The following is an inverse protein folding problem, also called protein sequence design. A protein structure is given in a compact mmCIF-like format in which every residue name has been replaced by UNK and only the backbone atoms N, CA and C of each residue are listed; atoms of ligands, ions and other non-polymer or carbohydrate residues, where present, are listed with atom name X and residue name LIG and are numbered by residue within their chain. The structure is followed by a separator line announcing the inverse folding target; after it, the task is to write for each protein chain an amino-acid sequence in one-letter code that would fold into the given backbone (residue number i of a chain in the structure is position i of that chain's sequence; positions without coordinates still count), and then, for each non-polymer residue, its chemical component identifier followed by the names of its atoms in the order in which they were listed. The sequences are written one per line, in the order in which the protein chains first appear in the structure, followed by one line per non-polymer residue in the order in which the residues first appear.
data_IF_028525995762
#
_entry.id   IF_028525995762
#
_cell.length_a   1.000
_cell.length_b   1.000
_cell.length_c   1.000
_cell.angle_alpha   90.00
_cell.angle_beta   90.00
_cell.angle_gamma   90.00
#
_symmetry.space_group_name_H-M   'P 1'
#
loop_
_entity.id
_entity.type
_entity.pdbx_description
1 polymer ?
#
# COMPACT_ATOMS: atom_id res chain seq x y z
N UNK A 1 6.34 9.68 -11.28
CA UNK A 1 6.14 9.15 -10.64
C UNK A 1 7.25 9.17 -9.88
N UNK A 2 6.68 9.23 -7.87
CA UNK A 2 7.89 9.22 -7.40
C UNK A 2 8.91 7.67 -6.64
N UNK A 3 10.11 7.61 -7.56
CA UNK A 3 10.42 6.60 -7.41
C UNK A 3 10.95 5.88 -6.00
N UNK A 4 11.37 6.93 -5.12
CA UNK A 4 11.32 6.56 -3.57
C UNK A 4 10.01 6.27 -3.02
N UNK A 5 9.48 6.53 -3.30
CA UNK A 5 8.03 5.93 -2.92
C UNK A 5 7.54 4.81 -3.26
N UNK A 6 7.75 4.42 -4.45
CA UNK A 6 7.51 3.25 -4.72
C UNK A 6 8.96 2.17 -4.55
N UNK A 7 9.75 2.89 -4.12
CA UNK A 7 10.66 1.30 -3.61
C UNK A 7 10.44 1.10 -2.30
N UNK A 8 10.19 2.42 -1.64
CA UNK A 8 9.28 2.29 0.16
C UNK A 8 8.52 1.58 0.24
N UNK A 9 7.50 1.63 -0.67
CA UNK A 9 6.31 0.25 -0.63
C UNK A 9 6.82 -0.74 -1.01
N UNK A 10 7.38 -1.27 -1.76
CA UNK A 10 7.87 -2.54 -2.45
C UNK A 10 9.06 -2.86 -1.02
N UNK A 11 9.50 -2.56 -0.59
CA UNK A 11 10.29 -2.59 1.20
C UNK A 11 9.16 -3.28 2.18
N UNK A 12 7.87 -2.20 2.41
CA UNK A 12 7.29 -2.95 3.24
C UNK A 12 6.10 -4.38 2.80
N UNK A 13 6.04 -4.85 1.13
CA UNK A 13 5.63 -5.62 1.14
C UNK A 13 6.64 -6.51 1.11
N UNK A 14 7.84 -6.07 0.68
CA UNK A 14 8.73 -7.45 1.06
C UNK A 14 9.50 -7.94 2.55
N UNK A 15 9.07 -7.12 3.28
CA UNK A 15 9.32 -7.22 4.49
C UNK A 15 8.39 -7.98 5.28
N UNK A 16 7.22 -8.28 4.66
CA UNK A 16 5.97 -8.91 5.04
C UNK A 16 6.05 -10.41 3.98
N UNK A 17 6.81 -10.56 3.07
CA UNK A 17 7.15 -11.81 2.38
C UNK A 17 6.51 -11.99 1.51
N UNK A 18 6.02 -10.87 1.00
CA UNK A 18 5.57 -10.67 -0.38
C UNK A 18 6.51 -9.52 -1.60
N UNK A 19 6.68 -10.33 -2.27
CA UNK A 19 7.29 -10.18 -3.54
C UNK A 19 6.31 -9.30 -4.64
N UNK A 20 6.68 -8.04 -5.09
CA UNK A 20 6.34 -7.52 -6.15
C UNK A 20 7.12 -7.01 -7.49
N UNK A 21 6.83 -7.46 -8.65
CA UNK A 21 7.42 -7.04 -9.81
C UNK A 21 6.99 -6.06 -10.47
N UNK A 22 7.01 -5.15 -11.46
CA UNK A 22 6.88 -4.89 -11.99
C UNK A 22 5.74 -4.34 -13.17
N UNK A 23 5.78 -6.08 -13.50
CA UNK A 23 4.53 -6.31 -14.35
C UNK A 23 3.46 -6.60 -13.24
N UNK A 24 3.75 -6.74 -11.92
CA UNK A 24 2.56 -6.76 -11.16
C UNK A 24 1.41 -6.20 -10.43
N UNK A 25 2.11 -4.74 -10.76
CA UNK A 25 1.85 -3.68 -9.84
C UNK A 25 0.31 -3.26 -9.77
N UNK A 26 -0.33 -3.40 -11.19
CA UNK A 26 -2.11 -3.51 -11.64
C UNK A 26 -2.86 -4.60 -11.50
N UNK A 27 -1.79 -6.17 -10.74
CA UNK A 27 -2.91 -7.19 -10.29
C UNK A 27 -3.62 -6.83 -9.01
N UNK A 28 -4.55 -7.80 -8.76
CA UNK A 28 -4.69 -7.75 -7.31
C UNK A 28 -4.03 -8.65 -6.23
N UNK A 29 -3.72 -7.39 -4.80
CA UNK A 29 -2.86 -7.97 -4.03
C UNK A 29 -3.36 -9.49 -3.57
N UNK A 30 -4.32 -10.03 -3.40
CA UNK A 30 -4.89 -10.85 -2.55
C UNK A 30 -4.41 -12.31 -3.93
N UNK A 31 -4.25 -12.25 -5.10
CA UNK A 31 -3.40 -12.94 -6.21
C UNK A 31 -1.96 -13.14 -5.71
N UNK A 32 -1.19 -12.51 -4.86
CA UNK A 32 0.06 -12.50 -5.00
C UNK A 32 0.74 -13.39 -4.02
N UNK A 33 0.95 -14.10 -4.27
CA UNK A 33 2.13 -15.57 -3.47
C UNK A 33 2.87 -15.15 -2.26
N UNK A 34 2.33 -15.74 -1.00
CA UNK A 34 1.83 -15.34 0.56
C UNK A 34 0.98 -13.61 0.96
N UNK A 35 0.39 -13.97 -0.19
CA UNK A 35 -0.99 -12.78 0.56
C UNK A 35 -1.94 -13.84 1.04
N UNK A 36 -2.22 -13.10 2.46
CA UNK A 36 -3.27 -13.36 3.12
C UNK A 36 -4.17 -12.63 4.11
N UNK A 37 -5.00 -12.68 4.79
CA UNK A 37 -5.97 -11.45 5.12
C UNK A 37 -5.53 -10.93 6.36
N UNK A 38 -4.64 -11.66 7.08
CA UNK A 38 -3.85 -11.27 8.06
C UNK A 38 -2.31 -10.00 7.72
N UNK A 39 -1.65 -10.43 6.47
CA UNK A 39 -0.54 -10.49 6.30
C UNK A 39 -0.90 -8.82 5.39
N UNK A 40 -1.94 -8.60 4.75
CA UNK A 40 -2.87 -7.42 4.11
C UNK A 40 -3.23 -6.55 5.29
N UNK A 41 -3.55 -7.06 6.59
CA UNK A 41 -3.53 -5.64 7.71
C UNK A 41 -2.11 -5.21 8.44
N UNK A 42 -1.21 -6.70 8.44
CA UNK A 42 -0.15 -6.07 8.35
C UNK A 42 0.74 -5.31 7.96
N UNK A 43 0.38 -5.35 6.29
CA UNK A 43 1.39 -4.31 5.37
C UNK A 43 0.55 -2.92 5.85
N UNK A 44 -0.81 -3.20 6.01
CA UNK A 44 -1.48 -1.99 6.05
C UNK A 44 -1.10 -0.75 6.84
N UNK A 45 -1.07 -1.68 8.62
CA UNK A 45 -0.36 -1.12 9.32
C UNK A 45 0.60 -0.21 8.84
N UNK A 46 1.70 -1.01 8.68
CA UNK A 46 3.47 -0.81 8.38
C UNK A 46 3.23 0.58 7.28
N UNK A 47 2.36 0.46 6.38
CA UNK A 47 2.56 1.68 5.30
C UNK A 47 1.64 3.02 6.26
N UNK A 48 0.68 2.79 6.73
CA UNK A 48 0.36 4.11 7.86
C UNK A 48 1.21 4.79 8.62
N UNK A 49 1.93 3.11 9.30
CA UNK A 49 2.88 3.95 10.40
C UNK A 49 4.23 4.93 9.33
N UNK A 50 4.58 4.20 8.53
CA UNK A 50 5.69 4.60 7.66
C UNK A 50 5.55 5.72 6.93
N UNK A 51 4.49 5.68 6.27
CA UNK A 51 4.32 6.65 5.65
C UNK A 51 3.59 8.17 6.46
N UNK A 52 3.42 7.52 7.91
CA UNK A 52 2.29 8.73 8.78
C UNK A 52 1.17 9.12 8.43
N UNK A 53 0.34 8.22 7.21
CA UNK A 53 -0.68 8.27 6.87
C UNK A 53 -1.96 8.00 8.17
N UNK A 54 -3.61 8.14 8.27
CA UNK A 54 -4.35 7.63 8.35
C UNK A 54 -4.97 6.49 7.45
N UNK A 55 -5.18 5.25 7.60
CA UNK A 55 -6.07 4.03 7.30
C UNK A 55 -6.95 4.22 8.02
N UNK A 56 -8.74 4.23 7.20
CA UNK A 56 -9.65 4.03 7.98
C UNK A 56 -10.45 3.05 7.09
N UNK A 57 -12.05 2.57 8.09
CA UNK A 57 -12.52 1.28 7.81
C UNK A 57 -13.15 2.00 5.98
N UNK A 58 -13.44 3.05 5.83
CA UNK A 58 -13.91 3.50 4.34
C UNK A 58 -12.93 3.67 3.58
N UNK A 59 -11.75 3.91 3.95
CA UNK A 59 -10.62 3.80 2.59
C UNK A 59 -10.44 2.31 2.56
N UNK A 60 -10.52 1.41 3.51
CA UNK A 60 -10.65 -0.37 2.88
C UNK A 60 -11.76 -0.97 2.48
N UNK A 61 -12.88 -0.01 2.31
CA UNK A 61 -14.31 0.14 1.64
C UNK A 61 -14.17 0.34 0.08
N UNK A 62 -13.11 1.15 -0.37
CA UNK A 62 -13.25 2.24 -1.12
C UNK A 62 -12.93 1.31 -2.48
N UNK A 63 -11.98 0.40 -2.31
CA UNK A 63 -11.52 -0.67 -3.40
C UNK A 63 -10.23 0.10 -3.66
N UNK A 64 -9.42 1.34 -2.62
CA UNK A 64 -7.94 1.80 -3.35
C UNK A 64 -7.16 1.35 -2.69
N UNK A 65 -6.96 0.29 -2.19
CA UNK A 65 -5.84 -1.02 -1.39
C UNK A 65 -5.95 -2.35 -2.14
N UNK A 66 -6.72 -2.47 -3.37
CA UNK A 66 -7.13 -3.41 -3.94
C UNK A 66 -5.39 -4.07 -4.78
N UNK A 67 -4.64 -2.89 -5.33
CA UNK A 67 -3.80 -3.34 -6.48
C UNK A 67 -2.32 -2.77 -5.84
N UNK A 68 -1.31 -2.53 -5.69
CA UNK A 68 0.12 -1.88 -5.11
C UNK A 68 0.48 -0.67 -6.02
N UNK A 69 -0.28 0.21 -7.50
CA UNK A 69 -0.67 0.60 -7.67
C UNK A 69 -1.75 1.75 -7.10
N UNK A 70 -3.07 0.75 -6.81
CA UNK A 70 -3.79 2.08 -6.09
C UNK A 70 -3.23 2.57 -4.31
N UNK A 71 -2.52 1.71 -3.92
CA UNK A 71 -1.96 1.91 -2.91
C UNK A 71 -1.22 2.70 -3.02
N UNK A 72 0.22 2.80 -4.19
CA UNK A 72 0.77 3.92 -4.30
C UNK A 72 -0.03 5.67 -4.67
N UNK A 73 -0.96 5.51 -5.18
CA UNK A 73 -1.82 6.55 -5.65
C UNK A 73 -2.43 7.03 -4.18
N UNK A 74 -3.29 6.28 -3.06
CA UNK A 74 -3.89 6.60 -1.99
C UNK A 74 -2.91 6.94 -0.89
N UNK A 75 -1.87 6.55 -0.58
CA UNK A 75 -0.75 7.05 -0.02
C UNK A 75 -0.17 8.55 -0.57
N UNK A 76 -0.28 9.07 -1.80
CA UNK A 76 0.08 9.90 -2.43
C UNK A 76 -0.62 11.24 -2.15
N UNK A 77 -1.82 11.36 -2.53
CA UNK A 77 -3.06 11.72 -2.08
C UNK A 77 -3.30 11.84 -0.30
N UNK A 78 -3.66 10.78 0.30
CA UNK A 78 -3.47 11.30 1.51
C UNK A 78 -2.04 12.12 2.16
N UNK A 79 -1.00 11.99 1.45
CA UNK A 79 0.42 12.80 1.91
C UNK A 79 0.34 14.26 1.58
N UNK A 80 -0.26 14.34 0.78
CA UNK A 80 -0.88 15.91 -0.02
C UNK A 80 -1.62 16.43 0.93
N UNK A 81 -2.87 15.81 1.39
CA UNK A 81 -3.93 16.22 1.87
C UNK A 81 -3.60 16.86 3.26
N UNK A 82 -2.60 15.72 3.95
CA UNK A 82 -1.82 16.01 5.01
C UNK A 82 -1.19 17.16 5.65
N UNK A 83 -0.99 18.00 4.87
CA UNK A 83 -0.61 19.66 4.62
C UNK A 83 -1.55 20.10 5.36
N UNK A 84 -3.03 19.84 5.42
CA UNK A 84 -4.18 21.05 6.40
C UNK A 84 -4.27 20.43 7.49
N UNK A 85 -3.52 20.23 8.31
CA UNK A 85 -3.81 20.56 10.12
C UNK A 85 -2.95 20.81 10.95
#
# INVERSE_FOLDING_TARGET
MNEELVQKLKEVFSKNGVSISEDDRDMSIDDFFGMDSITYVQILNQIASDFGIKINDADLLSGDLTTFNNILQFINQKQMTNEVR
#
